data_IF_040163267279
#
_entry.id   IF_040163267279
#
_cell.length_a   1.000
_cell.length_b   1.000
_cell.length_c   1.000
_cell.angle_alpha   90.00
_cell.angle_beta   90.00
_cell.angle_gamma   90.00
#
_symmetry.space_group_name_H-M   'P 1'
#
loop_
_entity.id
_entity.type
_entity.pdbx_description
1 polymer ?
#
# COMPACT_ATOMS: atom_id res chain seq x y z
N UNK A 1 8.38 69.17 -19.34
CA UNK A 1 7.56 68.20 -19.26
C UNK A 1 6.50 68.64 -18.13
N UNK A 2 5.50 68.10 -18.25
CA UNK A 2 4.65 68.45 -17.46
C UNK A 2 4.55 67.64 -16.29
N UNK A 3 3.86 68.19 -14.72
CA UNK A 3 4.30 67.11 -13.76
C UNK A 3 3.06 66.07 -13.89
N UNK A 4 1.88 65.97 -14.83
CA UNK A 4 1.08 65.18 -14.87
C UNK A 4 1.96 64.01 -15.83
N UNK A 5 3.24 64.53 -16.62
CA UNK A 5 3.56 63.09 -17.76
C UNK A 5 4.78 61.93 -16.30
N UNK A 6 5.19 63.22 -15.42
CA UNK A 6 5.89 62.17 -14.19
C UNK A 6 5.05 61.86 -13.40
N UNK A 7 4.12 61.92 -13.41
CA UNK A 7 2.74 60.94 -12.12
C UNK A 7 2.31 59.83 -12.90
N UNK A 8 2.46 59.99 -14.32
CA UNK A 8 1.93 58.64 -14.81
C UNK A 8 2.75 57.29 -15.02
N UNK A 9 4.04 58.31 -15.42
CA UNK A 9 5.53 57.01 -15.27
C UNK A 9 5.98 56.47 -13.91
N UNK A 10 5.59 57.02 -12.93
CA UNK A 10 6.13 56.85 -11.35
C UNK A 10 4.55 55.56 -11.51
N UNK A 11 3.12 55.53 -11.58
CA UNK A 11 1.82 54.69 -11.65
C UNK A 11 2.63 53.73 -12.15
N UNK A 12 3.23 54.01 -14.17
CA UNK A 12 3.13 52.58 -14.09
C UNK A 12 3.95 51.28 -13.86
N UNK A 13 4.86 52.23 -13.67
CA UNK A 13 6.65 51.51 -12.41
C UNK A 13 5.92 50.91 -11.32
N UNK A 14 5.08 51.36 -10.84
CA UNK A 14 4.78 50.99 -9.52
C UNK A 14 3.78 49.80 -9.89
N UNK A 15 2.65 49.84 -10.33
CA UNK A 15 1.82 49.11 -11.15
C UNK A 15 2.74 47.65 -11.79
N UNK A 16 3.60 47.69 -12.33
CA UNK A 16 4.63 46.45 -13.02
C UNK A 16 5.54 45.72 -11.94
N UNK A 17 5.82 46.90 -11.27
CA UNK A 17 6.06 45.80 -9.95
C UNK A 17 5.25 45.20 -8.90
N UNK A 18 4.04 45.50 -8.47
CA UNK A 18 2.77 44.75 -8.07
C UNK A 18 2.40 43.95 -8.65
N UNK A 19 2.33 43.62 -9.86
CA UNK A 19 1.92 42.27 -10.92
C UNK A 19 3.43 41.68 -10.40
N UNK A 20 4.36 41.90 -10.79
CA UNK A 20 5.65 40.61 -10.71
C UNK A 20 5.73 40.34 -9.08
N UNK A 21 5.16 41.26 -8.20
CA UNK A 21 5.30 40.43 -6.83
C UNK A 21 4.18 39.75 -6.58
N UNK A 22 2.95 39.61 -7.16
CA UNK A 22 1.82 39.05 -6.72
C UNK A 22 2.59 37.36 -7.78
N UNK A 23 2.89 37.69 -8.98
CA UNK A 23 3.32 36.46 -9.63
C UNK A 23 3.72 35.68 -9.04
N UNK A 24 5.31 36.29 -8.55
CA UNK A 24 6.33 35.26 -7.49
C UNK A 24 5.66 34.81 -6.26
N UNK A 25 4.59 35.95 -5.70
CA UNK A 25 3.86 35.52 -4.69
C UNK A 25 2.70 34.03 -5.52
N UNK A 26 2.28 34.09 -6.29
CA UNK A 26 1.31 32.89 -6.72
C UNK A 26 2.25 31.60 -7.02
N UNK A 27 3.24 31.90 -7.87
CA UNK A 27 4.11 30.78 -8.09
C UNK A 27 4.92 30.36 -6.53
N UNK A 28 4.87 30.82 -5.75
CA UNK A 28 5.53 30.19 -4.08
C UNK A 28 4.37 29.45 -3.87
N UNK A 29 3.36 30.17 -3.54
CA UNK A 29 2.06 29.64 -3.33
C UNK A 29 1.63 28.16 -4.12
N UNK A 30 1.77 27.88 -5.13
CA UNK A 30 1.69 27.16 -6.12
C UNK A 30 2.83 25.81 -5.61
N UNK A 31 3.65 26.53 -5.75
CA UNK A 31 4.69 25.21 -5.74
C UNK A 31 5.05 24.78 -4.09
N UNK A 32 4.39 25.71 -3.26
CA UNK A 32 4.29 25.03 -1.62
C UNK A 32 2.56 24.27 -2.04
N UNK A 33 1.54 24.50 -2.65
CA UNK A 33 0.65 23.63 -2.76
C UNK A 33 0.90 22.33 -3.52
N UNK A 34 1.64 22.40 -4.96
CA UNK A 34 2.74 21.28 -5.33
C UNK A 34 3.32 20.43 -4.29
N UNK A 35 4.46 20.63 -3.42
CA UNK A 35 4.97 20.33 -2.11
C UNK A 35 3.97 19.69 -1.61
N UNK A 36 3.10 19.90 -1.00
CA UNK A 36 1.98 19.70 -0.05
C UNK A 36 1.55 18.61 -0.78
N UNK A 37 0.87 18.59 -1.96
CA UNK A 37 0.39 17.94 -2.57
C UNK A 37 1.21 16.16 -3.34
N UNK A 38 2.04 16.83 -3.48
CA UNK A 38 3.36 15.60 -3.23
C UNK A 38 4.07 15.07 -1.98
N UNK A 39 3.88 15.70 -1.20
CA UNK A 39 4.15 14.90 0.32
C UNK A 39 2.74 14.16 0.59
N UNK A 40 1.62 14.93 0.55
CA UNK A 40 0.16 13.93 0.01
C UNK A 40 -0.07 12.89 -0.95
N UNK A 41 0.22 12.71 -1.73
CA UNK A 41 0.09 12.32 -2.76
C UNK A 41 0.62 10.98 -2.37
N UNK A 42 1.37 10.21 -1.91
CA UNK A 42 1.90 8.98 -1.02
C UNK A 42 0.70 8.39 -0.24
N UNK A 43 0.70 9.10 0.74
CA UNK A 43 -0.70 9.16 1.95
C UNK A 43 -2.07 8.98 1.53
N UNK A 44 -1.87 9.60 0.24
CA UNK A 44 -3.45 9.33 -0.85
C UNK A 44 -3.88 8.22 -1.12
N UNK A 45 -2.44 8.10 -2.20
CA UNK A 45 -2.12 6.77 -2.60
C UNK A 45 -2.99 5.92 -1.58
N UNK A 46 -2.01 5.35 -0.53
CA UNK A 46 -2.47 4.28 0.62
C UNK A 46 -3.91 4.40 1.11
N UNK A 47 -4.15 5.24 1.02
CA UNK A 47 -5.82 5.96 1.41
C UNK A 47 -6.92 4.97 0.45
N UNK A 48 -6.76 4.98 -0.93
CA UNK A 48 -7.26 4.52 -2.10
C UNK A 48 -7.19 3.29 -1.68
N UNK A 49 -6.25 2.30 -2.25
CA UNK A 49 -5.72 1.14 -1.71
C UNK A 49 -6.41 0.44 -0.51
N UNK A 50 -6.96 1.15 0.27
CA UNK A 50 -7.87 0.38 1.41
C UNK A 50 -9.33 0.10 0.64
N UNK A 51 -9.73 1.43 0.45
CA UNK A 51 -11.25 0.92 -0.52
C UNK A 51 -11.74 0.74 -2.05
N UNK A 52 -10.93 0.22 -2.25
CA UNK A 52 -10.88 -0.55 -3.76
C UNK A 52 -10.16 -1.96 -4.36
N UNK A 53 -9.80 -2.93 -3.24
CA UNK A 53 -9.42 -4.47 -3.42
C UNK A 53 -10.63 -4.88 -3.96
N UNK A 54 -11.03 -5.01 -5.27
CA UNK A 54 -12.12 -5.64 -6.09
C UNK A 54 -11.94 -7.36 -5.84
N UNK A 55 -12.62 -7.84 -6.04
CA UNK A 55 -13.29 -9.56 -6.22
C UNK A 55 -12.85 -9.91 -6.89
N UNK A 56 -12.18 -10.77 -7.41
CA UNK A 56 -12.11 -11.05 -8.69
C UNK A 56 -12.01 -12.96 -8.19
N UNK A 57 -12.51 -13.58 -9.79
CA UNK A 57 -13.08 -15.13 -9.79
C UNK A 57 -11.60 -15.68 -9.96
N UNK A 58 -10.49 -15.01 -10.40
CA UNK A 58 -9.31 -15.61 -10.72
C UNK A 58 -8.62 -15.23 -9.41
N UNK A 59 -8.16 -14.71 -8.51
CA UNK A 59 -8.06 -14.43 -7.43
C UNK A 59 -8.66 -16.05 -6.60
N UNK A 60 -9.79 -15.90 -6.22
CA UNK A 60 -10.68 -17.62 -6.22
C UNK A 60 -9.45 -18.27 -6.27
N UNK A 61 -9.62 -18.74 -7.46
CA UNK A 61 -8.68 -19.56 -7.99
C UNK A 61 -7.25 -19.67 -7.66
N UNK A 62 -6.31 -18.62 -7.71
CA UNK A 62 -5.11 -19.10 -6.96
C UNK A 62 -5.60 -19.13 -5.81
N UNK A 63 -5.97 -18.97 -5.11
CA UNK A 63 -6.14 -19.00 -3.58
C UNK A 63 -6.84 -20.13 -3.24
N UNK A 64 -7.78 -20.81 -4.31
CA UNK A 64 -7.91 -22.43 -4.53
C UNK A 64 -6.43 -23.05 -4.14
N UNK A 65 -5.65 -22.62 -5.63
CA UNK A 65 -4.65 -23.51 -5.63
C UNK A 65 -3.60 -23.66 -4.31
N UNK A 66 -3.78 -22.61 -3.65
CA UNK A 66 -2.42 -22.26 -2.64
C UNK A 66 -3.43 -23.05 -1.48
N UNK A 67 -4.92 -23.17 -1.30
CA UNK A 67 -4.83 -23.85 -0.15
C UNK A 67 -4.84 -25.26 -0.55
N UNK A 68 -5.27 -25.39 -1.77
CA UNK A 68 -5.50 -27.60 -1.75
C UNK A 68 -2.97 -27.89 -1.74
N UNK A 69 -2.68 -26.74 -2.01
CA UNK A 69 -1.33 -27.20 -2.31
C UNK A 69 -0.78 -27.41 -0.65
N UNK A 70 -1.04 -26.67 0.04
CA UNK A 70 -1.20 -26.28 1.74
C UNK A 70 -1.69 -27.67 2.60
N UNK A 71 -3.05 -27.92 2.16
CA UNK A 71 -3.45 -28.62 2.63
C UNK A 71 -2.85 -30.00 2.67
N UNK A 72 -2.53 -30.13 1.53
CA UNK A 72 -1.48 -31.23 0.95
C UNK A 72 0.34 -31.75 2.24
N UNK A 73 0.87 -30.61 1.92
CA UNK A 73 2.27 -30.83 2.54
C UNK A 73 2.31 -30.23 3.34
N UNK A 74 1.12 -29.96 4.60
CA UNK A 74 1.13 -29.51 6.00
C UNK A 74 -0.28 -30.14 7.30
N UNK A 75 -0.74 -31.58 5.90
CA UNK A 75 -1.47 -32.57 6.57
C UNK A 75 -1.11 -32.58 8.08
N UNK A 76 0.01 -33.01 8.82
CA UNK A 76 0.29 -33.11 9.36
C UNK A 76 0.82 -32.56 10.58
N UNK A 77 0.43 -31.02 10.15
CA UNK A 77 1.51 -29.81 10.90
C UNK A 77 0.37 -28.65 10.51
N UNK A 78 -0.95 -28.59 10.81
CA UNK A 78 -2.16 -27.91 10.52
C UNK A 78 -1.91 -26.39 11.59
N UNK A 79 -0.89 -26.30 12.12
CA UNK A 79 -0.51 -25.21 13.33
C UNK A 79 0.47 -24.52 12.31
N UNK A 80 1.44 -24.42 11.18
CA UNK A 80 1.87 -23.63 10.30
C UNK A 80 1.05 -23.28 9.05
N UNK A 81 -0.27 -23.83 8.87
CA UNK A 81 -0.73 -23.59 7.48
C UNK A 81 -0.82 -22.16 6.98
N UNK A 82 -1.18 -21.45 7.91
CA UNK A 82 -0.97 -19.58 7.88
C UNK A 82 0.17 -19.37 7.41
N UNK A 83 1.51 -19.89 7.79
CA UNK A 83 2.70 -19.45 6.90
C UNK A 83 2.67 -20.29 5.22
N UNK A 84 2.86 -21.70 5.77
CA UNK A 84 2.11 -21.51 3.71
C UNK A 84 1.41 -21.34 2.76
N UNK A 85 0.42 -20.61 3.53
CA UNK A 85 -0.91 -19.67 2.98
C UNK A 85 -0.01 -18.22 2.50
N UNK A 86 1.20 -17.81 3.38
CA UNK A 86 2.02 -16.62 3.11
C UNK A 86 3.10 -17.10 2.00
N UNK A 87 3.78 -18.24 2.15
CA UNK A 87 4.74 -18.51 1.27
C UNK A 87 4.41 -18.61 0.06
N UNK A 88 3.21 -19.48 -0.10
CA UNK A 88 3.31 -19.74 -1.49
C UNK A 88 2.58 -18.75 -2.11
N UNK A 89 1.78 -17.40 -1.30
CA UNK A 89 1.53 -16.14 -2.07
C UNK A 89 1.94 -16.00 -2.61
N UNK A 90 3.64 -15.49 -1.89
CA UNK A 90 4.34 -15.20 -2.15
C UNK A 90 5.25 -15.21 -3.41
N UNK A 91 5.47 -16.92 -3.31
CA UNK A 91 5.96 -17.76 -4.46
C UNK A 91 5.56 -17.91 -5.46
N UNK A 92 4.07 -17.61 -5.88
CA UNK A 92 3.29 -17.06 -6.57
C UNK A 92 3.70 -16.05 -7.49
N UNK A 93 3.40 -14.77 -6.60
CA UNK A 93 3.43 -13.62 -7.64
C UNK A 93 5.15 -13.55 -7.80
N UNK A 94 6.27 -14.05 -6.97
CA UNK A 94 7.20 -13.51 -7.80
C UNK A 94 7.79 -14.09 -8.75
N UNK A 95 7.09 -15.96 -9.09
CA UNK A 95 7.17 -16.31 -9.93
C UNK A 95 6.31 -16.32 -11.56
N UNK A 96 5.19 -16.06 -11.03
CA UNK A 96 3.82 -15.95 -12.32
C UNK A 96 3.59 -14.55 -12.69
N UNK A 97 3.64 -13.34 -11.51
CA UNK A 97 3.42 -11.76 -12.05
C UNK A 97 4.66 -11.16 -12.59
N UNK A 98 4.56 -10.84 -13.55
CA UNK A 98 5.81 -9.92 -14.50
C UNK A 98 6.32 -8.64 -13.62
N UNK A 99 7.20 -8.08 -13.10
CA UNK A 99 7.50 -6.84 -13.04
C UNK A 99 7.62 -5.92 -13.74
N UNK A 100 6.58 -4.63 -13.52
CA UNK A 100 6.37 -3.81 -14.53
C UNK A 100 6.21 -2.20 -13.92
N UNK A 101 6.41 -1.23 -14.46
CA UNK A 101 6.14 -0.08 -13.80
C UNK A 101 5.00 0.39 -14.18
N UNK A 102 4.16 1.36 -13.94
CA UNK A 102 2.50 1.22 -14.53
C UNK A 102 2.92 2.98 -15.35
N UNK A 103 1.93 2.81 -16.17
CA UNK A 103 2.43 4.01 -16.49
C UNK A 103 1.50 5.23 -16.39
N UNK A 104 1.76 6.53 -16.18
CA UNK A 104 0.75 7.64 -16.16
C UNK A 104 -0.57 7.33 -15.84
N UNK A 105 -0.79 7.16 -17.23
CA UNK A 105 -2.37 6.53 -17.27
C UNK A 105 -2.81 5.55 -16.64
N UNK A 106 -1.71 4.50 -16.08
CA UNK A 106 -2.70 3.08 -15.35
C UNK A 106 -2.60 3.84 -13.66
N UNK A 107 -1.44 4.62 -13.31
CA UNK A 107 -1.81 5.69 -12.45
C UNK A 107 -2.98 6.29 -12.32
N UNK A 108 -3.44 7.06 -12.88
CA UNK A 108 -4.68 8.24 -12.93
C UNK A 108 -5.66 7.19 -12.84
N UNK A 109 -5.76 5.89 -13.69
CA UNK A 109 -6.81 4.79 -13.01
C UNK A 109 -6.93 3.74 -12.17
N UNK A 110 -5.98 4.28 -11.09
CA UNK A 110 -5.36 3.03 -9.95
C UNK A 110 -5.67 2.00 -10.48
N UNK A 111 -5.03 1.34 -11.31
CA UNK A 111 -4.99 0.16 -11.55
C UNK A 111 -4.37 -0.73 -11.42
N UNK A 112 -3.38 -0.21 -10.42
CA UNK A 112 -2.31 -0.84 -9.20
C UNK A 112 -3.79 -1.60 -8.15
N UNK A 113 -4.48 -0.89 -7.81
CA UNK A 113 -5.46 -1.29 -7.05
C UNK A 113 -6.42 -2.52 -7.22
N UNK A 114 -6.21 -3.12 -8.45
CA UNK A 114 -7.04 -3.90 -9.41
C UNK A 114 -5.99 -5.42 -9.20
N UNK A 115 -6.27 -6.67 -8.42
CA UNK A 115 -5.75 -7.01 -8.44
C UNK A 115 -5.61 -8.44 -9.73
N UNK A 116 -7.02 -8.59 -10.30
CA UNK A 116 -7.33 -9.04 -11.45
C UNK A 116 -6.23 -8.30 -12.77
N UNK A 117 -5.96 -7.32 -12.98
CA UNK A 117 -5.02 -6.10 -13.62
C UNK A 117 -3.81 -6.57 -13.27
N UNK A 118 -3.17 -6.67 -11.96
CA UNK A 118 -2.16 -7.08 -11.85
C UNK A 118 -1.59 -8.26 -12.09
N UNK A 119 -2.34 -9.38 -11.77
CA UNK A 119 -2.39 -10.97 -12.18
C UNK A 119 -1.98 -11.06 -13.90
N UNK A 120 -3.15 -10.17 -14.54
CA UNK A 120 -3.13 -10.22 -16.25
C UNK A 120 -1.53 -9.73 -17.16
N UNK A 121 -1.82 -8.50 -16.22
CA UNK A 121 -0.45 -8.07 -17.11
C UNK A 121 0.62 -7.52 -15.96
N UNK A 122 0.57 -7.95 -15.05
CA UNK A 122 2.27 -7.58 -14.19
C UNK A 122 2.05 -6.07 -13.57
N UNK A 123 2.80 -5.89 -12.35
CA UNK A 123 2.66 -4.44 -11.75
C UNK A 123 3.61 -4.43 -10.79
N UNK A 124 3.83 -3.18 -10.42
CA UNK A 124 4.91 -2.63 -9.25
C UNK A 124 4.62 -3.51 -7.90
N UNK A 125 5.83 -2.77 -7.26
CA UNK A 125 6.00 -3.31 -5.80
C UNK A 125 4.72 -3.40 -4.63
N UNK A 126 3.64 -2.19 -5.10
CA UNK A 126 2.40 -2.11 -4.78
C UNK A 126 1.32 -2.97 -5.49
N UNK A 127 1.44 -2.89 -6.69
CA UNK A 127 0.14 -4.34 -7.17
C UNK A 127 0.68 -5.25 -6.90
N UNK A 128 1.80 -5.49 -6.54
CA UNK A 128 2.22 -6.60 -6.45
C UNK A 128 1.89 -7.05 -4.59
N UNK A 129 1.63 -6.18 -4.23
CA UNK A 129 1.57 -6.08 -2.78
C UNK A 129 -0.44 -6.05 -2.43
N UNK A 130 -0.78 -5.43 -3.16
CA UNK A 130 -2.46 -5.52 -3.47
C UNK A 130 -2.95 -6.87 -3.57
N UNK A 131 -2.35 -7.82 -4.41
CA UNK A 131 -2.60 -8.80 -5.16
C UNK A 131 -2.68 -10.02 -4.18
N UNK A 132 -1.07 -9.95 -3.51
CA UNK A 132 -0.84 -10.87 -2.63
C UNK A 132 -2.19 -10.76 -1.16
N UNK A 133 -2.08 -9.05 -0.85
CA UNK A 133 -3.66 -8.94 0.10
C UNK A 133 -4.82 -9.96 -0.02
N UNK A 134 -5.04 -9.26 -1.71
CA UNK A 134 -6.30 -9.78 -2.41
C UNK A 134 -6.26 -11.95 -1.97
N UNK A 135 -5.18 -12.33 -2.25
CA UNK A 135 -4.98 -13.76 -2.44
C UNK A 135 -5.38 -13.99 -0.86
N UNK A 136 -4.60 -13.62 0.45
CA UNK A 136 -4.15 -13.74 1.31
C UNK A 136 -5.97 -13.65 1.94
N UNK A 137 -6.97 -12.61 1.87
CA UNK A 137 -8.06 -12.40 2.27
C UNK A 137 -8.81 -13.46 1.75
N UNK A 138 -9.01 -14.07 0.84
CA UNK A 138 -9.67 -15.11 0.06
C UNK A 138 -9.18 -16.78 0.75
N UNK A 139 -7.89 -16.68 1.50
CA UNK A 139 -7.56 -17.31 2.05
C UNK A 139 -7.42 -17.40 3.62
N UNK A 140 -8.46 -16.76 4.29
CA UNK A 140 -9.30 -16.37 5.58
C UNK A 140 -8.33 -15.44 6.14
N UNK A 141 -7.38 -14.49 5.75
CA UNK A 141 -6.78 -13.53 6.58
C UNK A 141 -7.68 -12.41 6.59
N UNK A 142 -8.09 -12.04 8.19
CA UNK A 142 -9.33 -10.81 8.01
C UNK A 142 -8.46 -9.86 8.48
N UNK A 143 -7.52 -9.99 9.40
CA UNK A 143 -6.56 -8.85 10.12
C UNK A 143 -5.21 -8.68 8.90
N UNK A 144 -5.63 -7.71 7.98
CA UNK A 144 -4.18 -7.43 7.35
C UNK A 144 -3.31 -6.06 7.52
N UNK A 145 -2.12 -5.62 7.67
CA UNK A 145 -1.85 -4.92 7.63
C UNK A 145 -0.94 -4.13 6.95
N UNK A 146 -0.37 -3.37 6.26
CA UNK A 146 0.51 -2.57 5.51
C UNK A 146 1.67 -1.81 6.62
N UNK A 147 2.80 -2.46 6.30
CA UNK A 147 3.85 -1.77 7.23
C UNK A 147 4.58 -1.10 5.83
N UNK A 148 4.90 0.62 6.27
CA UNK A 148 6.20 0.77 5.40
C UNK A 148 6.62 1.33 5.80
N UNK A 149 8.05 1.05 5.26
CA UNK A 149 9.57 1.47 5.64
C UNK A 149 10.42 2.17 4.66
N UNK A 150 10.49 3.68 5.04
CA UNK A 150 10.67 4.26 3.32
C UNK A 150 10.59 4.27 1.72
N UNK A 151 10.78 3.49 1.28
CA UNK A 151 11.15 3.07 -0.21
C UNK A 151 10.90 1.34 -0.21
N UNK A 152 10.00 0.81 0.75
CA UNK A 152 9.72 -0.40 0.45
C UNK A 152 8.47 -0.47 1.34
N UNK A 153 7.28 -1.54 1.16
CA UNK A 153 6.42 -1.95 1.68
C UNK A 153 5.81 -3.06 1.74
N UNK A 154 5.71 -3.58 3.35
CA UNK A 154 5.67 -4.78 3.23
C UNK A 154 4.42 -5.42 4.36
N UNK A 155 3.90 -6.56 4.73
CA UNK A 155 2.71 -7.31 5.20
C UNK A 155 2.79 -7.34 6.87
N UNK A 156 1.90 -7.09 7.49
CA UNK A 156 2.17 -7.37 8.88
C UNK A 156 0.72 -8.30 8.70
N UNK A 157 0.62 -9.63 9.32
CA UNK A 157 -0.43 -10.26 9.62
C UNK A 157 -1.03 -10.75 11.14
N UNK A 158 -1.94 -10.40 12.09
CA UNK A 158 -2.47 -10.48 13.09
C UNK A 158 -3.06 -12.21 13.01
N UNK A 159 -2.48 -13.08 13.52
CA UNK A 159 -2.88 -14.51 13.84
C UNK A 159 -3.73 -14.41 15.44
N UNK A 160 -4.34 -15.59 15.27
CA UNK A 160 -4.77 -15.98 16.63
C UNK A 160 -4.57 -17.31 16.88
N UNK A 161 -3.71 -17.95 17.83
CA UNK A 161 -2.98 -18.75 17.88
C UNK A 161 -3.52 -19.47 19.31
N UNK A 162 -4.13 -20.59 19.47
CA UNK A 162 -4.69 -21.37 21.00
C UNK A 162 -3.77 -22.17 21.46
N UNK A 163 -2.94 -21.68 22.59
CA UNK A 163 -2.36 -22.44 23.65
C UNK A 163 -3.26 -23.46 24.60
N UNK A 164 -2.59 -24.65 24.61
CA UNK A 164 -3.25 -25.22 25.76
C UNK A 164 -2.32 -25.51 27.22
N UNK A 165 -2.53 -24.93 28.16
CA UNK A 165 -1.69 -24.54 29.03
C UNK A 165 -2.37 -25.59 30.18
N UNK A 166 -1.85 -26.09 31.20
CA UNK A 166 -1.93 -26.72 32.17
C UNK A 166 -2.23 -26.06 33.69
N UNK A 167 -2.82 -25.60 34.08
CA UNK A 167 -3.32 -24.90 35.01
C UNK A 167 -4.06 -25.78 36.49
N UNK A 168 -3.61 -25.74 37.44
CA UNK A 168 -4.19 -26.54 38.64
C UNK A 168 -4.96 -27.65 38.45
N UNK A 169 -4.21 -28.99 37.33
CA UNK A 169 -4.63 -30.00 36.94
C UNK A 169 -5.77 -29.91 36.21
N UNK A 170 -5.81 -28.94 35.21
CA UNK A 170 -6.49 -28.49 34.47
C UNK A 170 -6.02 -28.42 33.09
N UNK A 171 -6.80 -28.42 32.03
CA UNK A 171 -6.27 -28.15 30.86
C UNK A 171 -6.93 -27.00 30.26
N UNK A 172 -6.63 -25.40 30.12
CA UNK A 172 -7.20 -24.54 29.79
C UNK A 172 -6.59 -24.12 28.31
N UNK A 173 -7.51 -23.85 27.72
CA UNK A 173 -7.39 -23.02 26.20
C UNK A 173 -7.10 -21.75 26.23
N UNK A 174 -6.10 -20.88 26.20
CA UNK A 174 -5.69 -19.87 26.05
C UNK A 174 -5.90 -19.05 24.60
N UNK A 175 -6.50 -18.16 24.05
CA UNK A 175 -6.51 -17.42 22.87
C UNK A 175 -5.35 -16.18 22.74
N UNK A 176 -4.00 -16.60 21.98
CA UNK A 176 -3.14 -15.31 22.22
C UNK A 176 -3.05 -14.33 20.61
N UNK A 177 -2.42 -13.35 20.47
CA UNK A 177 -2.84 -12.52 19.34
C UNK A 177 -1.40 -12.18 18.81
N UNK A 178 -0.77 -12.76 17.91
CA UNK A 178 0.59 -12.80 16.95
C UNK A 178 0.27 -11.75 15.96
N UNK A 179 1.60 -11.02 16.23
CA UNK A 179 1.85 -10.20 15.05
C UNK A 179 2.70 -11.00 14.05
N UNK A 180 2.67 -11.03 13.00
CA UNK A 180 4.03 -11.33 11.92
C UNK A 180 4.10 -10.36 10.56
N UNK A 181 5.03 -10.18 10.61
CA UNK A 181 5.84 -9.33 9.85
C UNK A 181 6.50 -10.51 8.50
N UNK A 182 5.80 -10.28 7.40
CA UNK A 182 6.19 -10.40 6.29
C UNK A 182 6.93 -9.72 4.99
N UNK A 183 7.59 -10.00 4.75
CA UNK A 183 8.58 -9.14 3.37
C UNK A 183 9.06 -8.02 3.72
N UNK A 184 9.48 -7.90 5.38
CA UNK A 184 10.14 -6.53 5.61
C UNK A 184 11.25 -6.71 5.48
N UNK A 185 11.79 -5.57 5.87
CA UNK A 185 13.47 -5.09 6.16
C UNK A 185 14.14 -5.09 7.38
N UNK A 186 14.31 -5.82 8.19
CA UNK A 186 14.68 -5.89 9.73
C UNK A 186 15.59 -4.79 9.76
N UNK A 187 16.23 -4.16 8.55
CA UNK A 187 17.39 -3.46 9.05
C UNK A 187 16.65 -1.55 8.78
N UNK A 188 15.56 -1.58 8.33
CA UNK A 188 15.01 -0.50 7.58
C UNK A 188 13.93 0.01 8.75
N UNK A 189 14.10 1.15 9.40
CA UNK A 189 12.94 1.83 10.62
C UNK A 189 11.25 1.76 10.10
N UNK A 190 10.28 0.95 10.89
CA UNK A 190 9.36 0.93 10.89
C UNK A 190 8.61 2.38 10.58
N UNK A 191 7.96 2.78 9.66
CA UNK A 191 7.64 4.90 9.60
C UNK A 191 6.15 4.84 10.03
N UNK A 192 5.42 3.94 9.47
CA UNK A 192 4.24 3.55 9.98
C UNK A 192 3.33 2.57 9.47
N UNK A 193 2.40 2.05 10.49
CA UNK A 193 1.61 0.92 9.87
C UNK A 193 0.19 1.09 9.81
N UNK A 194 -0.60 0.64 9.08
CA UNK A 194 -2.17 0.80 8.66
C UNK A 194 -2.87 -0.93 8.69
N UNK A 195 -4.15 -0.48 8.79
CA UNK A 195 -5.39 -1.69 8.60
C UNK A 195 -5.75 -1.42 7.30
N UNK A 196 -5.74 -2.85 6.35
CA UNK A 196 -6.30 -2.60 5.02
C UNK A 196 -7.48 -3.68 5.49
#
# INVERSE_FOLDING_TARGET
>A
MNSKERDTMSNSKKRYNWRKILESKMLLIAFFVFILCLSHHRFLEYFILKCQIRDSSLVKSVAKDILSQCAEEYKEYPEFMSYCYYYKTLSFIEQKVEKREDSLFEDLFYLKNDPEYTLKYGGDCDGKLVLAVAILRELGFKDIYFVFQKHHSCLLLLETEKYTVEEDGKNRTIEGKQFRFFGCDEKLPIEYIRKI
#
